data_IF_540013320245
#
_entry.id   IF_540013320245
#
_cell.length_a   1.000
_cell.length_b   1.000
_cell.length_c   1.000
_cell.angle_alpha   90.00
_cell.angle_beta   90.00
_cell.angle_gamma   90.00
#
_symmetry.space_group_name_H-M   'P 1'
#
loop_
_entity.id
_entity.type
_entity.pdbx_description
1 polymer ?
#
# COMPACT_ATOMS: atom_id res chain seq x y z
N UNK A 1 -13.88 -1.23 0.23
CA UNK A 1 -13.50 -0.23 0.07
C UNK A 1 -14.50 1.29 0.52
N UNK A 2 -13.89 2.27 0.76
CA UNK A 2 -14.59 3.30 1.08
C UNK A 2 -15.25 4.32 0.11
N UNK A 3 -16.55 4.96 0.02
CA UNK A 3 -16.44 5.87 -0.76
C UNK A 3 -15.49 6.85 -1.39
N UNK A 4 -15.33 6.97 -2.39
CA UNK A 4 -14.01 7.98 -2.97
C UNK A 4 -12.76 6.96 -3.28
N UNK A 5 -12.92 5.65 -3.17
CA UNK A 5 -11.13 4.99 -3.30
C UNK A 5 -11.58 4.39 -4.28
N UNK A 6 -10.61 4.58 -5.08
CA UNK A 6 -10.42 4.02 -6.81
C UNK A 6 -9.25 2.70 -6.82
N UNK A 7 -9.67 1.64 -7.22
CA UNK A 7 -9.97 0.23 -7.42
C UNK A 7 -9.05 -0.19 -8.77
N UNK A 8 -8.60 -0.29 -9.86
CA UNK A 8 -8.27 -0.27 -11.17
C UNK A 8 -7.33 -1.65 -11.74
N UNK A 9 -7.68 -2.10 -12.41
CA UNK A 9 -6.61 -3.59 -13.04
C UNK A 9 -5.75 -4.41 -11.74
N UNK A 10 -6.60 -4.27 -10.46
CA UNK A 10 -5.65 -4.83 -9.97
C UNK A 10 -6.44 -5.89 -8.80
N UNK A 11 -5.27 -7.16 -8.12
CA UNK A 11 -6.00 -7.77 -7.49
C UNK A 11 -6.11 -7.46 -6.06
N UNK A 12 -7.01 -7.57 -5.24
CA UNK A 12 -7.35 -7.37 -3.56
C UNK A 12 -7.99 -8.36 -3.15
N UNK A 13 -7.02 -9.02 -2.40
CA UNK A 13 -7.37 -10.60 -1.11
C UNK A 13 -8.92 -9.52 -0.04
N UNK A 14 -8.90 -10.81 0.75
CA UNK A 14 -10.07 -10.44 1.20
C UNK A 14 -9.09 -9.62 2.78
N UNK A 15 -10.52 -9.06 3.69
CA UNK A 15 -9.73 -8.31 4.84
C UNK A 15 -8.84 -7.10 4.37
N UNK A 16 -9.02 -6.78 3.47
CA UNK A 16 -7.83 -5.29 3.48
C UNK A 16 -9.16 -4.35 3.32
N UNK A 17 -8.48 -2.95 3.68
CA UNK A 17 -9.36 -1.57 3.78
C UNK A 17 -8.38 -0.50 3.02
N UNK A 18 -9.01 -0.24 2.28
CA UNK A 18 -8.83 0.64 1.22
C UNK A 18 -9.56 2.14 0.92
N UNK A 19 -8.55 3.43 1.25
CA UNK A 19 -9.34 4.51 1.38
C UNK A 19 -8.57 5.22 0.46
N UNK A 20 -7.64 4.90 -0.54
CA UNK A 20 -7.35 5.55 -1.28
C UNK A 20 -7.11 4.90 -2.87
N UNK A 21 -6.14 5.25 -3.80
CA UNK A 21 -6.14 4.71 -4.68
C UNK A 21 -5.41 3.40 -5.24
N UNK A 22 -5.81 2.39 -5.95
CA UNK A 22 -4.58 1.65 -6.10
C UNK A 22 -4.97 0.97 -7.65
N UNK A 23 -3.67 1.13 -8.57
CA UNK A 23 -4.20 0.83 -9.99
C UNK A 23 -2.62 -0.09 -10.22
N UNK A 24 -3.19 -1.26 -11.34
CA UNK A 24 -2.21 -2.18 -11.74
C UNK A 24 -1.43 -3.22 -10.26
N UNK A 25 -1.95 -2.86 -9.43
CA UNK A 25 -0.88 -3.44 -8.18
C UNK A 25 -1.40 -4.65 -7.94
N UNK A 26 -1.09 -5.20 -6.93
CA UNK A 26 -1.46 -6.63 -6.38
C UNK A 26 -1.51 -6.88 -4.34
N UNK A 27 -2.79 -6.49 -3.94
CA UNK A 27 -2.52 -6.46 -2.39
C UNK A 27 -3.22 -8.05 -2.04
N UNK A 28 -2.35 -8.18 -1.02
CA UNK A 28 -1.83 -9.09 -0.51
C UNK A 28 -3.29 -9.49 0.74
N UNK A 29 -3.53 -10.37 1.70
CA UNK A 29 -4.17 -10.36 2.97
C UNK A 29 -4.01 -9.46 4.13
N UNK A 30 -5.39 -8.61 4.93
CA UNK A 30 -4.77 -7.70 5.62
C UNK A 30 -4.16 -6.26 5.15
N UNK A 31 -4.21 -5.90 4.20
CA UNK A 31 -3.38 -4.51 3.56
C UNK A 31 -4.21 -3.26 4.42
N UNK A 32 -3.62 -2.25 4.90
CA UNK A 32 -4.67 -1.43 5.21
C UNK A 32 -3.84 0.01 4.40
N UNK A 33 -4.66 0.70 3.52
CA UNK A 33 -4.12 1.51 2.62
C UNK A 33 -5.30 2.82 3.08
N UNK A 34 -4.09 3.89 3.62
CA UNK A 34 -4.68 5.07 4.70
C UNK A 34 -5.49 5.93 3.02
N UNK A 35 -5.87 7.21 4.20
CA UNK A 35 -6.41 7.50 3.07
C UNK A 35 -5.44 9.07 1.96
N UNK A 36 -5.99 9.01 0.81
CA UNK A 36 -5.04 9.71 -0.09
C UNK A 36 -4.11 9.15 -0.34
N UNK A 37 -3.79 7.75 -0.67
CA UNK A 37 -2.89 6.89 -0.82
C UNK A 37 -2.75 6.82 -2.17
N UNK A 38 -1.40 6.68 -2.93
CA UNK A 38 -1.60 5.70 -3.94
C UNK A 38 -0.38 5.00 -4.28
N UNK A 39 -0.98 3.94 -4.72
CA UNK A 39 -0.43 2.82 -5.36
C UNK A 39 -0.21 2.42 -6.24
N UNK A 40 0.64 2.37 -7.15
CA UNK A 40 0.72 1.94 -8.80
C UNK A 40 1.70 0.95 -9.49
N UNK A 41 1.38 0.14 -9.51
CA UNK A 41 2.47 -0.70 -10.94
C UNK A 41 3.10 -1.62 -9.30
N UNK A 42 2.48 -1.75 -8.30
CA UNK A 42 3.32 -2.02 -7.03
C UNK A 42 2.47 -3.95 -6.66
N UNK A 43 3.30 -4.27 -5.54
CA UNK A 43 2.73 -5.24 -5.06
C UNK A 43 3.25 -5.12 -3.61
N UNK A 44 1.92 -5.52 -2.65
CA UNK A 44 2.09 -5.23 -1.15
C UNK A 44 1.41 -6.49 -0.31
N UNK A 45 2.61 -7.43 0.20
CA UNK A 45 2.62 -8.34 0.67
C UNK A 45 1.23 -8.30 2.18
N UNK A 46 1.20 -9.60 2.72
CA UNK A 46 0.53 -9.87 3.89
C UNK A 46 0.48 -8.53 5.03
N UNK A 47 -0.28 -8.09 5.25
CA UNK A 47 -0.20 -7.47 6.93
C UNK A 47 0.11 -6.22 6.60
N UNK A 48 0.74 -5.42 5.54
CA UNK A 48 0.74 -4.14 5.68
C UNK A 48 -0.21 -2.93 6.29
N UNK A 49 0.35 -2.13 6.46
CA UNK A 49 0.16 -1.02 7.09
C UNK A 49 0.47 0.11 5.99
N UNK A 50 -0.31 1.40 5.48
CA UNK A 50 0.03 2.26 4.69
C UNK A 50 -0.37 3.38 5.48
N UNK A 51 0.24 4.71 5.89
CA UNK A 51 -0.28 5.55 6.40
C UNK A 51 -0.78 6.49 5.45
N UNK A 52 -1.21 8.04 5.88
CA UNK A 52 -2.34 8.75 5.14
C UNK A 52 -1.15 9.10 4.04
N UNK A 53 -1.76 9.64 2.85
CA UNK A 53 -0.88 10.65 2.18
C UNK A 53 0.36 9.46 1.83
N UNK A 54 0.75 8.89 1.22
CA UNK A 54 1.61 7.62 0.66
C UNK A 54 1.22 6.96 -0.22
N UNK A 55 2.40 7.38 -1.45
CA UNK A 55 2.52 7.10 -2.12
C UNK A 55 3.80 6.01 -2.79
N UNK A 56 2.95 4.60 -3.48
CA UNK A 56 3.97 3.90 -3.93
C UNK A 56 3.86 3.71 -5.08
N UNK A 57 4.96 3.55 -5.95
CA UNK A 57 4.99 3.18 -7.35
C UNK A 57 6.31 2.01 -7.99
N UNK A 58 5.99 1.39 -8.36
CA UNK A 58 7.24 0.38 -9.33
C UNK A 58 7.61 -0.25 -7.67
N UNK A 59 6.91 -0.54 -6.65
CA UNK A 59 7.16 -0.91 -5.48
C UNK A 59 6.99 -2.58 -5.09
N UNK A 60 7.74 -2.99 -4.13
CA UNK A 60 7.73 -4.47 -3.43
C UNK A 60 7.39 -4.27 -2.03
N UNK A 61 6.84 -4.19 -1.46
CA UNK A 61 6.24 -3.93 -0.05
C UNK A 61 6.04 -5.14 0.90
N UNK A 62 7.36 -5.45 1.59
CA UNK A 62 7.12 -6.99 2.44
C UNK A 62 5.85 -6.82 3.25
N UNK A 63 5.85 -8.49 4.23
CA UNK A 63 4.97 -8.43 4.44
C UNK A 63 5.53 -7.76 6.11
N UNK A 64 3.94 -7.70 6.84
CA UNK A 64 4.08 -7.17 8.03
C UNK A 64 4.88 -5.48 7.77
N UNK A 65 4.99 -4.92 7.06
CA UNK A 65 5.55 -3.64 6.91
C UNK A 65 4.74 -2.51 7.51
N UNK A 66 4.92 -1.50 7.88
CA UNK A 66 4.78 -0.23 8.40
C UNK A 66 5.21 0.71 7.92
N UNK A 67 4.47 1.69 6.65
CA UNK A 67 4.63 2.67 6.07
C UNK A 67 3.89 3.88 6.69
N UNK A 68 4.93 4.85 6.81
CA UNK A 68 4.39 6.21 7.70
C UNK A 68 3.83 6.68 6.89
N UNK A 69 3.17 7.95 7.73
CA UNK A 69 2.35 8.62 6.90
C UNK A 69 3.14 9.59 6.11
N UNK A 70 2.46 10.18 4.68
CA UNK A 70 3.30 11.35 3.99
C UNK A 70 4.56 10.75 3.44
N UNK A 71 4.75 9.31 3.53
CA UNK A 71 5.76 8.67 2.67
C UNK A 71 5.86 8.49 1.16
N UNK A 72 6.85 8.35 0.62
CA UNK A 72 7.05 8.35 -0.85
C UNK A 72 7.76 7.45 -1.49
N UNK A 73 7.71 6.28 -2.06
CA UNK A 73 8.26 5.27 -2.23
C UNK A 73 8.04 5.11 -4.13
N UNK A 74 9.19 5.14 -4.66
CA UNK A 74 9.31 4.64 -6.32
C UNK A 74 10.67 4.17 -6.77
N UNK A 75 10.22 3.25 -7.51
CA UNK A 75 11.16 2.29 -8.81
C UNK A 75 11.42 3.19 -9.48
N UNK A 76 12.51 4.31 -9.86
CA UNK A 76 12.31 4.59 -11.21
C UNK A 76 13.18 3.88 -12.05
N UNK A 77 14.19 3.09 -11.86
CA UNK A 77 15.11 2.10 -12.52
C UNK A 77 14.69 0.91 -12.41
N UNK A 78 13.61 0.31 -12.35
CA UNK A 78 13.05 -0.68 -11.71
C UNK A 78 12.27 -0.96 -10.70
N UNK A 79 12.02 -2.25 -9.87
CA UNK A 79 11.41 -2.22 -9.37
C UNK A 79 12.18 -2.41 -7.90
N UNK A 80 11.41 -1.45 -6.78
CA UNK A 80 12.19 -1.35 -5.60
C UNK A 80 11.92 -2.28 -4.40
N UNK A 81 12.12 -3.01 -3.66
CA UNK A 81 11.92 -3.32 -2.71
C UNK A 81 11.95 -2.48 -1.46
N UNK A 82 10.66 -2.65 -0.41
CA UNK A 82 10.42 -1.76 0.63
C UNK A 82 10.23 -2.34 1.55
N UNK A 83 10.85 -2.20 2.94
CA UNK A 83 11.24 -2.80 3.84
C UNK A 83 11.59 -1.42 4.97
N UNK A 84 9.91 -1.60 5.78
CA UNK A 84 9.94 -0.60 6.92
C UNK A 84 9.07 -1.64 7.92
N UNK A 85 10.13 -1.77 8.91
CA UNK A 85 9.62 -2.17 10.25
C UNK A 85 9.45 -1.42 11.58
N UNK A 86 8.74 -0.27 11.21
CA UNK A 86 8.16 0.57 12.30
C UNK A 86 7.03 0.63 13.20
N UNK A 87 6.83 0.63 14.20
CA UNK A 87 5.90 0.32 15.28
C UNK A 87 4.78 1.02 14.73
N UNK A 88 3.30 -0.43 14.83
CA UNK A 88 2.23 0.02 14.96
C UNK A 88 1.58 0.94 16.27
N UNK A 89 0.46 1.36 16.32
CA UNK A 89 0.10 2.06 17.50
C UNK A 89 -1.00 1.53 17.40
N UNK A 90 -1.49 0.60 18.94
CA UNK A 90 -2.48 -0.31 18.97
C UNK A 90 -3.27 1.07 19.45
N UNK A 91 -4.41 1.81 18.08
CA UNK A 91 -5.32 2.46 18.17
C UNK A 91 -6.92 1.73 18.88
#
# INVERSE_FOLDING_TARGET
>A
YNPGCTVKNSLVSSGCIINGQVENSVLFKKVYVGNNCVIKNSIILNDVYLGDNTHIENCIVESRDTIRANSYHCGEDGIKIVVEKNERYAI
#
